data_IF_987078281442
#
_entry.id   IF_987078281442
#
_cell.length_a   1.000
_cell.length_b   1.000
_cell.length_c   1.000
_cell.angle_alpha   90.00
_cell.angle_beta   90.00
_cell.angle_gamma   90.00
#
_symmetry.space_group_name_H-M   'P 1'
#
loop_
_entity.id
_entity.type
_entity.pdbx_description
1 polymer ?
#
# COMPACT_ATOMS: atom_id res chain seq x y z
N UNK A 1 41.23 0.73 72.92
CA UNK A 1 40.40 1.76 73.53
C UNK A 1 39.39 2.15 72.31
N UNK A 2 37.74 2.00 72.82
CA UNK A 2 36.84 2.37 71.24
C UNK A 2 36.17 3.57 71.61
N UNK A 3 36.15 4.49 70.72
CA UNK A 3 35.36 5.72 70.16
C UNK A 3 34.33 5.24 68.72
N UNK A 4 33.15 5.03 69.22
CA UNK A 4 32.20 4.90 68.40
C UNK A 4 31.78 6.79 67.79
N UNK A 5 31.83 6.73 66.71
CA UNK A 5 31.06 7.99 66.10
C UNK A 5 29.95 7.41 64.82
N UNK A 6 28.94 8.33 65.50
CA UNK A 6 27.54 7.85 65.02
C UNK A 6 27.20 9.07 63.85
N UNK A 7 26.87 9.11 62.67
CA UNK A 7 26.25 10.26 61.42
C UNK A 7 25.19 10.61 61.79
N UNK A 8 24.85 11.31 62.07
CA UNK A 8 23.50 12.24 61.80
C UNK A 8 23.38 12.80 60.54
N UNK A 9 22.64 11.77 59.77
CA UNK A 9 22.26 11.87 58.22
C UNK A 9 20.78 12.75 58.15
N UNK A 10 21.24 14.24 58.14
CA UNK A 10 19.93 14.92 57.84
C UNK A 10 19.41 14.84 56.66
N UNK A 11 18.39 13.94 56.25
CA UNK A 11 17.70 13.52 54.87
C UNK A 11 16.65 14.94 55.16
N UNK A 12 16.89 16.14 54.05
CA UNK A 12 16.13 17.26 53.72
C UNK A 12 15.32 16.83 52.68
N UNK A 13 14.57 16.01 52.66
CA UNK A 13 13.10 15.58 51.51
C UNK A 13 12.86 17.16 51.25
N UNK A 14 13.40 17.18 50.22
CA UNK A 14 12.68 18.08 49.35
C UNK A 14 11.42 17.65 48.48
N UNK A 15 10.06 18.27 48.95
CA UNK A 15 8.87 17.93 48.58
C UNK A 15 9.02 18.84 47.55
N UNK A 16 9.78 18.55 46.12
CA UNK A 16 9.05 18.82 45.25
C UNK A 16 7.47 18.74 44.80
N UNK A 17 6.59 19.88 45.55
CA UNK A 17 5.12 20.25 45.12
C UNK A 17 5.48 20.62 43.45
N UNK A 18 5.49 19.75 42.68
CA UNK A 18 5.30 19.77 41.07
C UNK A 18 3.82 20.69 41.49
N UNK A 19 3.60 21.87 41.10
CA UNK A 19 2.45 22.60 40.44
C UNK A 19 1.59 21.77 39.52
N UNK A 20 0.81 20.81 39.77
CA UNK A 20 0.46 20.03 38.67
C UNK A 20 -0.40 20.67 37.83
N UNK A 21 0.14 21.05 36.43
CA UNK A 21 -0.96 21.73 35.63
C UNK A 21 -1.87 20.35 35.85
N UNK A 22 -3.01 20.47 35.77
CA UNK A 22 -4.27 19.79 36.32
C UNK A 22 -4.19 19.00 34.61
N UNK A 23 -4.33 17.53 34.69
CA UNK A 23 -4.48 16.98 33.66
C UNK A 23 -5.95 16.68 33.83
N UNK A 24 -6.43 16.84 32.72
CA UNK A 24 -8.07 17.54 32.73
C UNK A 24 -8.35 16.04 33.19
N UNK A 25 -9.46 15.77 33.77
CA UNK A 25 -10.17 14.82 33.88
C UNK A 25 -10.43 13.48 33.08
N UNK A 26 -10.66 12.47 33.13
CA UNK A 26 -10.85 11.78 32.15
C UNK A 26 -12.18 11.88 31.49
N UNK A 27 -13.38 12.54 32.11
CA UNK A 27 -14.26 12.94 31.40
C UNK A 27 -13.94 13.74 30.60
N UNK A 28 -13.41 15.11 31.06
CA UNK A 28 -12.90 16.15 29.82
C UNK A 28 -12.25 15.95 28.99
N UNK A 29 -11.01 14.94 29.05
CA UNK A 29 -10.47 14.53 27.99
C UNK A 29 -11.00 13.82 27.27
N UNK A 30 -12.00 12.92 27.43
CA UNK A 30 -12.94 12.39 26.50
C UNK A 30 -14.03 13.63 25.74
N UNK A 31 -13.84 13.90 26.16
CA UNK A 31 -14.91 15.36 25.40
C UNK A 31 -13.90 15.97 24.43
N UNK A 32 -12.79 16.48 24.63
CA UNK A 32 -11.71 17.46 24.05
C UNK A 32 -11.72 16.37 22.78
N UNK A 33 -11.29 15.37 23.17
CA UNK A 33 -10.78 14.20 21.40
C UNK A 33 -12.20 13.61 20.53
N UNK A 34 -13.66 13.79 21.40
CA UNK A 34 -14.49 13.75 21.10
C UNK A 34 -15.06 14.96 19.64
N UNK A 35 -14.39 16.44 19.88
CA UNK A 35 -14.47 17.77 19.28
C UNK A 35 -14.08 17.83 18.30
N UNK A 36 -12.68 16.91 18.32
CA UNK A 36 -11.75 16.96 17.13
C UNK A 36 -12.21 15.94 16.27
N UNK A 37 -12.54 14.74 16.76
CA UNK A 37 -13.41 13.96 15.62
C UNK A 37 -14.53 14.18 15.12
N UNK A 38 -15.77 14.71 15.76
CA UNK A 38 -16.66 15.50 15.78
C UNK A 38 -16.36 16.39 14.71
N UNK A 39 -15.96 17.11 14.45
CA UNK A 39 -15.47 18.50 13.66
C UNK A 39 -14.86 17.88 12.46
N UNK A 40 -13.86 16.88 12.49
CA UNK A 40 -13.58 16.21 10.87
C UNK A 40 -14.62 15.26 10.44
N UNK A 41 -15.87 14.38 11.37
CA UNK A 41 -16.68 13.92 11.07
C UNK A 41 -17.87 14.94 10.01
N UNK A 42 -17.74 15.45 10.40
CA UNK A 42 -18.76 16.85 10.27
C UNK A 42 -17.88 17.50 8.68
N UNK A 43 -16.83 17.25 8.25
CA UNK A 43 -16.16 17.80 6.64
C UNK A 43 -16.30 16.58 5.74
N UNK A 44 -16.05 15.39 6.79
CA UNK A 44 -15.86 14.20 6.13
C UNK A 44 -17.66 14.46 5.54
N UNK A 45 -18.65 14.41 6.38
CA UNK A 45 -20.30 13.64 5.59
C UNK A 45 -20.46 15.05 4.63
N UNK A 46 -20.04 16.37 4.34
CA UNK A 46 -20.02 17.54 3.75
C UNK A 46 -19.44 17.26 2.32
N UNK A 47 -18.24 16.32 2.13
CA UNK A 47 -17.50 15.97 0.95
C UNK A 47 -18.30 14.70 0.52
N UNK A 48 -18.84 14.14 1.29
CA UNK A 48 -19.34 12.94 0.91
C UNK A 48 -20.98 13.55 0.11
N UNK A 49 -22.10 14.07 1.10
CA UNK A 49 -23.04 14.25 0.41
C UNK A 49 -22.43 15.54 -0.96
N UNK A 50 -21.69 16.00 -1.41
CA UNK A 50 -21.13 16.40 -2.14
C UNK A 50 -20.75 15.50 -3.65
N UNK A 51 -19.84 14.18 -3.02
CA UNK A 51 -19.54 13.27 -4.05
C UNK A 51 -21.13 12.49 -4.29
N UNK A 52 -21.73 12.23 -3.60
CA UNK A 52 -23.11 11.84 -4.09
C UNK A 52 -23.68 12.38 -4.54
N UNK A 53 -24.14 13.40 -4.52
CA UNK A 53 -24.85 14.17 -5.72
C UNK A 53 -23.96 14.29 -6.79
N UNK A 54 -22.93 14.73 -7.01
CA UNK A 54 -22.15 14.69 -8.21
C UNK A 54 -22.27 13.07 -9.14
N UNK A 55 -22.34 12.24 -8.25
CA UNK A 55 -22.72 11.25 -8.83
C UNK A 55 -23.53 11.08 -9.42
N UNK A 56 -24.71 11.17 -8.55
CA UNK A 56 -26.28 10.85 -8.97
C UNK A 56 -26.74 11.85 -9.93
N UNK A 57 -25.56 13.11 -10.09
CA UNK A 57 -26.18 13.86 -11.54
C UNK A 57 -25.98 13.27 -13.21
N UNK A 58 -24.56 12.35 -12.77
CA UNK A 58 -24.15 11.91 -14.01
C UNK A 58 -25.33 10.89 -14.70
N UNK A 59 -25.74 11.39 -16.00
CA UNK A 59 -26.85 10.51 -16.86
C UNK A 59 -25.64 10.07 -18.49
N UNK A 60 -24.57 10.69 -18.66
CA UNK A 60 -24.09 10.67 -19.66
C UNK A 60 -22.94 9.68 -19.66
N UNK A 61 -22.41 8.48 -20.67
CA UNK A 61 -21.38 8.18 -20.79
C UNK A 61 -19.98 9.11 -20.45
N UNK A 62 -20.51 10.38 -21.88
CA UNK A 62 -19.41 11.20 -21.13
C UNK A 62 -18.80 11.67 -20.01
N UNK A 63 -19.98 11.90 -19.10
CA UNK A 63 -19.62 12.31 -18.03
C UNK A 63 -19.48 11.26 -16.90
N UNK A 64 -19.39 10.56 -17.22
CA UNK A 64 -18.45 9.05 -16.34
C UNK A 64 -17.10 8.72 -17.31
N UNK A 65 -16.80 9.18 -18.68
CA UNK A 65 -15.11 8.91 -19.03
C UNK A 65 -14.79 10.85 -18.25
N UNK A 66 -15.65 11.43 -18.22
CA UNK A 66 -14.51 12.53 -17.38
C UNK A 66 -14.80 12.75 -16.48
N UNK A 67 -15.45 11.89 -15.49
CA UNK A 67 -14.81 11.80 -14.28
C UNK A 67 -13.81 10.64 -13.61
N UNK A 68 -13.58 9.12 -14.65
CA UNK A 68 -12.88 8.74 -14.94
C UNK A 68 -11.26 9.19 -14.98
N UNK A 69 -11.05 10.17 -16.18
CA UNK A 69 -10.25 11.03 -16.27
C UNK A 69 -9.77 12.12 -15.50
N UNK A 70 -10.58 12.59 -14.38
CA UNK A 70 -10.31 13.09 -13.28
C UNK A 70 -9.76 12.50 -12.04
N UNK A 71 -10.46 11.25 -12.30
CA UNK A 71 -10.04 10.29 -10.90
C UNK A 71 -7.99 10.03 -11.35
N UNK A 72 -7.91 9.59 -12.41
CA UNK A 72 -6.64 9.56 -13.02
C UNK A 72 -6.11 10.39 -12.62
N UNK A 73 -6.04 11.47 -12.82
CA UNK A 73 -5.43 12.77 -13.01
C UNK A 73 -5.36 13.14 -12.09
N UNK A 74 -5.85 13.66 -10.65
CA UNK A 74 -5.74 13.66 -9.71
C UNK A 74 -5.24 13.01 -8.58
N UNK A 75 -5.10 11.52 -8.31
CA UNK A 75 -4.47 10.40 -8.21
C UNK A 75 -3.04 10.78 -8.28
N UNK A 76 -2.97 10.78 -9.39
CA UNK A 76 -1.19 11.00 -9.52
C UNK A 76 -0.69 12.57 -9.27
N UNK A 77 -1.58 13.27 -9.22
CA UNK A 77 -0.96 14.68 -8.65
C UNK A 77 -1.31 14.38 -7.27
N UNK A 78 -1.35 13.61 -6.43
CA UNK A 78 -1.90 13.24 -4.80
C UNK A 78 -0.34 12.53 -4.66
N UNK A 79 0.00 11.97 -5.54
CA UNK A 79 1.19 10.70 -5.66
C UNK A 79 2.54 11.80 -5.23
N UNK A 80 2.27 13.13 -6.09
CA UNK A 80 3.52 14.32 -6.43
C UNK A 80 3.98 13.83 -7.68
N UNK A 81 2.90 13.19 -8.75
CA UNK A 81 3.08 13.22 -9.81
C UNK A 81 3.48 11.50 -10.02
N UNK A 82 4.04 11.12 -11.35
CA UNK A 82 4.74 10.29 -11.84
C UNK A 82 6.05 10.72 -12.55
N UNK A 83 7.56 10.20 -12.89
CA UNK A 83 8.14 10.21 -13.54
C UNK A 83 7.65 9.97 -15.45
N UNK A 84 8.03 10.76 -15.46
CA UNK A 84 7.53 11.72 -17.26
C UNK A 84 8.49 10.38 -18.13
N UNK A 85 9.89 10.00 -17.88
CA UNK A 85 10.33 9.54 -18.64
C UNK A 85 10.94 7.96 -17.91
N UNK A 86 11.53 6.99 -18.53
CA UNK A 86 11.50 5.79 -18.08
C UNK A 86 13.16 5.46 -18.19
N UNK A 87 14.19 5.17 -17.14
CA UNK A 87 15.36 4.78 -17.14
C UNK A 87 15.55 3.61 -17.71
N UNK A 88 16.08 2.70 -18.38
CA UNK A 88 16.44 1.51 -18.46
C UNK A 88 16.66 0.62 -17.49
N UNK A 89 16.11 -0.23 -17.33
CA UNK A 89 15.26 -1.32 -16.33
C UNK A 89 16.82 -2.15 -15.50
N UNK A 90 17.88 -1.86 -16.83
CA UNK A 90 18.81 -2.84 -16.32
C UNK A 90 18.97 -3.84 -15.04
N UNK A 91 17.67 -4.92 -15.73
CA UNK A 91 17.19 -5.93 -15.45
C UNK A 91 18.55 -7.07 -15.18
N UNK A 92 18.15 -7.86 -13.98
CA UNK A 92 19.53 -8.77 -14.10
C UNK A 92 18.48 -10.01 -13.29
N UNK A 93 19.00 -11.09 -14.03
CA UNK A 93 18.84 -12.65 -13.09
C UNK A 93 19.82 -12.97 -12.62
N UNK A 94 19.51 -12.85 -10.80
CA UNK A 94 20.71 -13.29 -10.04
C UNK A 94 20.74 -14.52 -10.09
N UNK A 95 19.92 -15.67 -9.66
CA UNK A 95 19.90 -17.20 -9.62
C UNK A 95 18.22 -17.50 -10.14
N UNK A 96 18.23 -18.49 -10.34
CA UNK A 96 16.69 -19.51 -10.76
C UNK A 96 17.26 -20.52 -9.64
N UNK A 97 15.66 -20.98 -9.53
CA UNK A 97 15.39 -22.47 -8.50
C UNK A 97 14.16 -23.05 -9.02
N UNK A 98 14.65 -24.18 -9.61
CA UNK A 98 14.08 -25.33 -10.26
C UNK A 98 13.49 -25.76 -9.20
N UNK A 99 12.21 -26.33 -9.70
CA UNK A 99 11.15 -26.92 -8.86
C UNK A 99 10.54 -27.58 -9.65
N UNK A 100 9.49 -28.56 -8.88
CA UNK A 100 8.33 -29.80 -10.09
C UNK A 100 7.24 -28.42 -10.65
N UNK A 101 7.07 -28.14 -11.81
CA UNK A 101 6.18 -27.62 -12.59
C UNK A 101 6.40 -26.34 -12.71
N UNK A 102 7.14 -25.37 -12.59
CA UNK A 102 7.70 -24.31 -12.32
C UNK A 102 9.32 -23.77 -12.02
N UNK A 103 9.49 -22.89 -12.40
CA UNK A 103 10.81 -22.31 -12.26
C UNK A 103 10.72 -20.81 -11.43
N UNK A 104 11.64 -20.61 -10.63
CA UNK A 104 12.30 -19.06 -9.84
C UNK A 104 13.04 -18.06 -10.58
N UNK A 105 12.74 -17.57 -11.30
CA UNK A 105 13.89 -16.91 -11.45
C UNK A 105 14.07 -15.35 -10.23
N UNK A 106 15.07 -15.15 -9.78
CA UNK A 106 15.92 -14.10 -8.87
C UNK A 106 16.17 -12.79 -9.49
N UNK A 107 15.00 -11.61 -9.87
CA UNK A 107 15.11 -10.41 -10.52
C UNK A 107 15.56 -9.22 -9.70
N UNK A 108 16.77 -8.57 -10.17
CA UNK A 108 16.54 -7.32 -10.06
C UNK A 108 16.61 -6.24 -10.99
N UNK A 109 16.08 -5.04 -10.51
CA UNK A 109 15.53 -3.92 -12.00
C UNK A 109 15.80 -2.87 -11.39
N UNK A 110 16.00 -1.62 -11.98
CA UNK A 110 15.97 -0.13 -11.34
C UNK A 110 14.67 0.25 -12.08
N UNK A 111 13.89 0.59 -10.98
CA UNK A 111 12.17 1.52 -11.32
C UNK A 111 13.03 3.12 -11.54
N UNK A 112 13.66 3.97 -10.38
CA UNK A 112 14.35 4.69 -11.16
C UNK A 112 16.20 4.64 -11.34
N UNK A 113 16.81 5.74 -11.61
CA UNK A 113 18.23 5.75 -11.25
C UNK A 113 18.91 5.38 -10.13
N UNK A 114 19.72 4.14 -10.05
CA UNK A 114 19.83 3.65 -8.44
C UNK A 114 18.98 3.14 -8.26
N UNK A 115 17.66 3.13 -8.08
CA UNK A 115 16.62 2.50 -7.30
C UNK A 115 16.26 0.75 -7.60
N UNK A 116 16.88 0.17 -6.78
CA UNK A 116 16.96 -1.42 -7.23
C UNK A 116 15.44 -2.15 -6.32
N UNK A 117 14.62 -2.69 -7.36
CA UNK A 117 13.37 -3.18 -7.27
C UNK A 117 14.00 -4.88 -7.30
N UNK A 118 13.65 -5.91 -5.96
CA UNK A 118 13.44 -6.69 -6.02
C UNK A 118 12.54 -7.89 -6.25
N UNK A 119 12.56 -8.99 -7.45
CA UNK A 119 11.43 -9.56 -7.44
C UNK A 119 11.76 -10.86 -7.47
N UNK A 120 10.84 -11.74 -8.10
CA UNK A 120 10.97 -13.40 -8.17
C UNK A 120 9.58 -13.08 -9.26
N UNK A 121 10.36 -13.78 -10.15
CA UNK A 121 9.67 -14.20 -11.68
C UNK A 121 9.39 -15.89 -11.66
N UNK A 122 8.13 -16.42 -11.61
CA UNK A 122 8.35 -17.66 -11.82
C UNK A 122 7.18 -17.83 -12.81
N UNK A 123 7.90 -18.87 -13.59
CA UNK A 123 7.65 -19.50 -14.60
C UNK A 123 7.26 -21.04 -15.03
N UNK A 124 6.04 -21.22 -15.34
CA UNK A 124 5.72 -22.61 -15.73
C UNK A 124 6.18 -23.23 -16.47
N UNK A 125 6.24 -24.56 -16.29
CA UNK A 125 7.26 -25.62 -17.12
C UNK A 125 6.10 -26.28 -18.32
N UNK A 126 4.66 -25.91 -18.04
CA UNK A 126 3.84 -26.58 -18.95
C UNK A 126 2.91 -25.63 -19.09
N UNK A 127 2.23 -25.81 -20.23
CA UNK A 127 1.18 -25.14 -21.05
C UNK A 127 1.85 -24.27 -21.94
N UNK A 128 0.47 -23.51 -22.75
CA UNK A 128 0.95 -22.91 -24.03
C UNK A 128 1.62 -21.60 -24.28
N UNK A 129 2.70 -21.22 -24.40
CA UNK A 129 3.52 -19.85 -24.36
C UNK A 129 2.64 -19.23 -25.86
N UNK A 130 2.69 -17.47 -25.59
CA UNK A 130 2.66 -16.96 -24.17
C UNK A 130 1.88 -17.09 -22.91
N UNK A 131 2.35 -17.40 -21.66
CA UNK A 131 1.65 -17.37 -21.01
C UNK A 131 0.45 -16.45 -20.47
N UNK A 132 -0.67 -16.43 -20.00
CA UNK A 132 -1.14 -15.13 -19.33
C UNK A 132 -0.42 -14.96 -18.05
N UNK A 133 -0.60 -13.88 -17.50
CA UNK A 133 0.69 -13.52 -16.06
C UNK A 133 0.00 -12.88 -15.57
N UNK A 134 0.41 -12.47 -13.74
CA UNK A 134 0.02 -11.84 -12.76
C UNK A 134 0.92 -11.09 -12.38
N UNK A 135 1.11 -9.86 -12.28
CA UNK A 135 1.59 -8.99 -11.64
C UNK A 135 1.21 -9.00 -10.03
N UNK A 136 2.42 -9.78 -9.30
CA UNK A 136 1.77 -9.91 -7.92
C UNK A 136 2.30 -8.95 -7.02
N UNK A 137 1.46 -8.38 -6.55
CA UNK A 137 1.73 -7.14 -5.26
C UNK A 137 1.54 -7.70 -3.81
N UNK A 138 2.50 -7.90 -3.21
CA UNK A 138 2.40 -8.45 -1.37
C UNK A 138 2.01 -7.44 -0.57
N UNK A 139 0.89 -7.68 0.55
CA UNK A 139 1.06 -6.49 1.25
C UNK A 139 2.42 -6.68 2.62
N UNK A 140 1.56 -6.19 3.63
CA UNK A 140 2.57 -6.02 4.53
C UNK A 140 3.31 -7.88 5.53
N UNK A 141 4.50 -7.42 4.60
CA UNK A 141 5.23 -8.94 5.21
C UNK A 141 6.68 -8.57 5.22
N UNK A 142 7.03 -9.07 6.67
CA UNK A 142 8.44 -9.06 6.67
C UNK A 142 9.04 -9.30 5.42
N UNK A 143 8.76 -10.61 4.74
CA UNK A 143 9.57 -11.22 3.75
C UNK A 143 9.25 -10.74 2.69
N UNK A 144 8.31 -9.58 2.32
CA UNK A 144 7.93 -8.97 1.18
C UNK A 144 7.31 -10.10 -0.18
N UNK A 145 7.86 -10.48 -1.17
CA UNK A 145 7.23 -11.00 -2.50
C UNK A 145 7.53 -12.64 -1.92
N UNK A 146 8.13 -12.61 -0.68
CA UNK A 146 9.10 -13.97 -0.43
C UNK A 146 8.25 -14.55 1.02
N UNK A 147 7.32 -13.75 1.84
CA UNK A 147 6.19 -14.16 2.42
C UNK A 147 5.56 -15.95 1.81
N UNK A 148 5.13 -16.42 3.61
CA UNK A 148 5.14 -18.29 3.09
C UNK A 148 3.57 -17.98 2.09
N UNK A 149 2.80 -17.46 2.73
CA UNK A 149 1.11 -16.86 2.08
C UNK A 149 1.57 -16.26 0.72
N UNK A 150 1.83 -15.17 0.21
CA UNK A 150 2.52 -15.00 -1.11
C UNK A 150 2.38 -15.99 -1.86
N UNK A 151 3.88 -16.61 -1.72
CA UNK A 151 4.17 -17.89 -2.29
C UNK A 151 3.43 -18.93 -2.63
N UNK A 152 2.39 -19.44 -1.51
CA UNK A 152 1.58 -20.13 -2.12
C UNK A 152 0.78 -19.66 -3.28
N UNK A 153 0.25 -18.46 -3.28
CA UNK A 153 -0.74 -18.25 -4.37
C UNK A 153 0.30 -18.08 -5.70
N UNK A 154 1.34 -17.61 -5.72
CA UNK A 154 2.29 -17.57 -6.94
C UNK A 154 2.85 -18.95 -7.24
N UNK A 155 3.30 -19.90 -6.50
CA UNK A 155 3.05 -21.01 -6.94
C UNK A 155 2.16 -22.05 -7.09
N UNK A 156 1.00 -21.27 -6.80
CA UNK A 156 -0.17 -22.33 -7.22
C UNK A 156 -0.69 -21.82 -8.50
N UNK A 157 -0.66 -20.37 -9.11
CA UNK A 157 -0.81 -19.79 -10.05
C UNK A 157 0.10 -20.21 -11.36
N UNK A 158 1.56 -20.18 -11.03
CA UNK A 158 2.87 -21.01 -12.12
C UNK A 158 2.52 -22.34 -12.28
N UNK A 159 2.11 -23.47 -11.59
CA UNK A 159 1.69 -24.78 -11.42
C UNK A 159 0.60 -25.00 -12.38
N UNK A 160 -0.66 -23.59 -12.40
CA UNK A 160 -1.93 -23.92 -13.40
C UNK A 160 -1.62 -22.91 -14.53
N UNK A 161 -0.27 -22.65 -15.02
CA UNK A 161 0.41 -22.10 -16.39
C UNK A 161 -0.06 -20.95 -16.42
N UNK A 162 -0.07 -19.70 -15.26
CA UNK A 162 0.25 -18.87 -15.40
C UNK A 162 1.64 -18.12 -14.60
N UNK A 163 2.34 -17.24 -15.47
CA UNK A 163 3.18 -16.98 -15.07
C UNK A 163 3.27 -15.90 -13.91
N UNK A 164 4.15 -15.39 -12.89
CA UNK A 164 3.84 -14.05 -11.90
C UNK A 164 5.11 -13.66 -11.63
N UNK A 165 5.03 -12.62 -11.78
CA UNK A 165 5.89 -11.70 -10.83
C UNK A 165 6.03 -10.54 -9.98
N UNK A 166 5.94 -11.42 -8.94
CA UNK A 166 5.98 -10.33 -7.59
C UNK A 166 7.31 -10.04 -7.15
N UNK A 167 6.98 -8.93 -7.01
CA UNK A 167 7.87 -7.85 -6.44
C UNK A 167 8.11 -7.37 -4.94
N UNK A 168 9.32 -6.47 -4.70
CA UNK A 168 9.14 -5.96 -3.03
C UNK A 168 8.88 -4.69 -2.69
N UNK A 169 7.97 -4.41 -2.25
CA UNK A 169 7.16 -3.10 -1.96
C UNK A 169 8.68 -2.28 -1.21
N UNK A 170 8.79 -1.08 -1.10
CA UNK A 170 9.58 -0.15 -0.29
C UNK A 170 9.32 -1.09 1.38
N UNK A 171 10.53 -0.64 1.96
CA UNK A 171 10.14 -1.10 3.76
C UNK A 171 10.24 -2.41 3.68
N UNK A 172 9.89 -3.46 3.12
CA UNK A 172 9.84 -4.87 3.18
C UNK A 172 10.54 -5.87 1.99
N UNK A 173 10.81 -7.02 2.44
CA UNK A 173 11.40 -8.12 2.10
C UNK A 173 13.13 -7.83 1.95
N UNK A 174 13.66 -7.35 0.36
CA UNK A 174 15.24 -7.29 0.33
C UNK A 174 15.11 -5.90 0.53
N UNK A 175 14.15 -4.40 0.67
CA UNK A 175 14.00 -3.57 0.59
C UNK A 175 13.76 -2.08 1.81
N UNK A 176 14.51 -2.83 2.92
CA UNK A 176 14.52 -2.30 4.33
C UNK A 176 15.05 -0.75 3.98
N UNK A 177 14.96 0.33 3.89
CA UNK A 177 15.19 1.70 4.03
C UNK A 177 15.99 2.06 5.08
N UNK A 178 15.16 1.37 6.44
CA UNK A 178 15.77 1.43 7.49
C UNK A 178 17.01 0.17 7.76
N UNK A 179 17.64 -0.68 6.99
CA UNK A 179 18.11 -1.70 7.21
C UNK A 179 19.51 -1.43 8.45
N UNK A 180 19.38 -2.17 9.44
CA UNK A 180 20.45 -2.40 10.23
C UNK A 180 21.91 -3.49 9.50
N UNK A 181 22.87 -2.83 9.27
CA UNK A 181 23.81 -3.57 8.42
C UNK A 181 24.15 -5.29 9.31
N UNK A 182 24.47 -5.29 10.94
CA UNK A 182 24.37 -6.27 11.32
C UNK A 182 23.31 -7.33 11.71
N UNK A 183 21.99 -7.05 12.15
CA UNK A 183 21.52 -7.74 11.68
C UNK A 183 20.41 -8.25 10.79
N UNK A 184 20.74 -7.39 9.87
CA UNK A 184 19.75 -7.51 8.81
C UNK A 184 18.56 -7.25 8.62
N UNK A 185 18.77 -6.30 9.41
CA UNK A 185 16.67 -5.98 10.18
C UNK A 185 16.56 -4.93 9.91
N UNK A 186 15.32 -4.90 9.91
CA UNK A 186 14.83 -3.21 9.90
C UNK A 186 14.70 -2.58 11.14
N UNK A 187 15.57 -1.45 11.52
CA UNK A 187 15.66 -0.83 12.79
C UNK A 187 14.44 -0.03 13.54
N UNK A 188 13.01 -0.04 12.05
CA UNK A 188 12.02 0.97 12.74
C UNK A 188 10.90 0.27 12.63
N UNK A 189 11.09 -1.72 12.39
CA UNK A 189 10.00 -2.81 11.97
C UNK A 189 9.55 -2.52 10.77
N UNK A 190 9.78 -3.62 10.11
CA UNK A 190 9.26 -4.16 8.39
C UNK A 190 7.81 -3.91 8.30
N UNK A 191 7.54 -3.19 6.90
CA UNK A 191 6.09 -3.05 6.53
C UNK A 191 5.87 -1.66 7.18
N UNK A 192 4.39 -1.51 7.66
CA UNK A 192 3.60 -0.72 8.51
C UNK A 192 5.08 0.59 8.69
N UNK A 193 5.72 0.41 10.19
CA UNK A 193 6.37 0.89 10.78
C UNK A 193 7.63 1.94 9.68
N UNK A 194 8.40 1.12 8.54
CA UNK A 194 9.14 1.86 7.60
C UNK A 194 8.62 2.68 6.64
N UNK A 195 6.88 2.39 6.30
CA UNK A 195 6.04 3.37 5.47
C UNK A 195 5.55 4.59 6.09
N UNK A 196 5.23 4.31 7.46
CA UNK A 196 4.88 5.46 7.54
C UNK A 196 6.16 6.33 7.87
N UNK A 197 7.40 5.72 8.59
CA UNK A 197 8.49 6.67 8.67
C UNK A 197 8.79 7.60 7.85
N UNK A 198 9.06 6.87 6.37
CA UNK A 198 9.60 6.81 5.15
C UNK A 198 8.44 7.63 4.40
N UNK A 199 7.37 8.09 4.41
CA UNK A 199 6.06 8.17 4.27
C UNK A 199 5.85 10.00 4.78
N UNK A 200 6.03 10.10 5.95
CA UNK A 200 6.35 11.73 6.94
C UNK A 200 7.93 12.38 6.04
N UNK A 201 8.40 11.76 5.59
CA UNK A 201 9.69 12.11 4.77
C UNK A 201 9.10 12.24 3.40
N UNK A 202 8.43 11.52 2.98
CA UNK A 202 7.59 11.89 1.40
C UNK A 202 7.17 13.05 1.43
N UNK A 203 5.88 12.77 1.95
CA UNK A 203 5.25 14.49 2.73
C UNK A 203 5.90 15.46 2.88
N UNK A 204 6.86 15.55 3.75
CA UNK A 204 8.02 16.92 3.70
C UNK A 204 8.25 17.95 2.25
N UNK A 205 8.93 16.59 1.49
CA UNK A 205 9.13 16.66 0.34
C UNK A 205 8.24 17.36 -1.03
N UNK A 206 6.80 17.08 -0.39
CA UNK A 206 5.78 17.23 -1.45
C UNK A 206 5.23 16.22 -2.49
N UNK A 207 5.61 14.61 -2.01
CA UNK A 207 5.66 13.76 -2.00
C UNK A 207 4.70 12.33 -1.12
N UNK A 208 3.94 11.36 -1.87
CA UNK A 208 3.23 10.42 -0.91
C UNK A 208 4.42 9.36 -1.42
N UNK A 209 4.47 8.28 -0.37
CA UNK A 209 5.34 7.17 -0.71
C UNK A 209 4.49 6.22 -1.27
N UNK A 210 3.32 5.92 -1.80
CA UNK A 210 2.69 5.15 -2.62
C UNK A 210 3.10 5.64 -3.77
N UNK A 211 3.62 6.95 -4.25
CA UNK A 211 4.43 7.02 -5.57
C UNK A 211 5.35 6.25 -5.69
N UNK A 212 5.76 5.62 -5.11
CA UNK A 212 7.33 4.51 -5.16
C UNK A 212 6.08 3.18 -5.76
N UNK A 213 5.61 2.59 -4.85
CA UNK A 213 4.98 1.77 -4.93
C UNK A 213 4.30 1.64 -6.28
N UNK A 214 3.70 2.64 -6.73
CA UNK A 214 3.17 2.41 -7.98
C UNK A 214 4.36 2.65 -8.81
N UNK A 215 4.77 3.62 -9.18
CA UNK A 215 6.06 3.74 -9.73
C UNK A 215 6.84 1.90 -9.95
N UNK A 216 7.49 1.36 -9.12
CA UNK A 216 7.74 0.04 -8.85
C UNK A 216 7.14 -0.73 -9.52
N UNK A 217 6.01 -1.06 -9.29
CA UNK A 217 4.53 -1.46 -10.03
C UNK A 217 4.28 -1.57 -11.85
N UNK A 218 4.29 -0.43 -12.07
CA UNK A 218 4.47 0.15 -13.34
C UNK A 218 6.05 -0.19 -14.12
N UNK A 219 7.18 -0.07 -13.11
CA UNK A 219 8.89 -0.76 -14.09
C UNK A 219 8.86 -1.97 -13.68
N UNK A 220 8.38 -2.99 -12.98
CA UNK A 220 7.67 -4.33 -13.06
C UNK A 220 7.00 -4.76 -14.21
N UNK A 221 5.80 -4.22 -14.40
CA UNK A 221 5.45 -4.40 -15.32
C UNK A 221 5.71 -4.40 -17.07
N UNK A 222 6.55 -3.07 -17.04
CA UNK A 222 7.73 -2.81 -18.26
C UNK A 222 8.36 -3.97 -18.62
N UNK A 223 9.25 -4.63 -17.07
CA UNK A 223 10.07 -5.54 -17.37
C UNK A 223 9.10 -7.23 -17.72
N UNK A 224 8.07 -7.48 -17.35
CA UNK A 224 7.30 -8.47 -17.80
C UNK A 224 7.13 -8.63 -19.28
N UNK A 225 6.76 -7.21 -19.51
CA UNK A 225 6.86 -6.85 -21.55
C UNK A 225 8.18 -7.01 -22.35
N UNK A 226 9.06 -7.16 -21.16
CA UNK A 226 10.62 -7.67 -22.38
C UNK A 226 11.08 -9.14 -22.36
N UNK A 227 9.66 -9.75 -21.69
CA UNK A 227 10.03 -11.61 -21.25
C UNK A 227 8.80 -11.91 -22.75
N UNK A 228 9.75 -12.86 -23.63
CA UNK A 228 8.71 -13.21 -24.76
C UNK A 228 7.70 -14.46 -24.03
N UNK A 229 8.04 -15.09 -22.99
CA UNK A 229 7.07 -16.39 -22.36
C UNK A 229 5.68 -15.73 -22.06
N UNK A 230 5.75 -14.47 -21.95
CA UNK A 230 4.13 -13.52 -21.07
C UNK A 230 3.41 -12.83 -22.44
N UNK A 231 2.28 -13.28 -22.34
CA UNK A 231 1.29 -12.80 -23.38
C UNK A 231 1.48 -11.43 -23.01
N UNK A 232 1.72 -10.28 -23.23
CA UNK A 232 1.45 -8.77 -22.83
C UNK A 232 0.00 -8.89 -23.07
N UNK A 233 -0.87 -9.05 -23.35
CA UNK A 233 -2.10 -8.47 -23.31
C UNK A 233 -2.99 -9.21 -22.10
N UNK A 234 -2.55 -10.25 -21.82
CA UNK A 234 -2.85 -11.08 -20.85
C UNK A 234 -2.54 -10.52 -19.22
N UNK A 235 -1.82 -9.90 -19.22
CA UNK A 235 -1.63 -9.33 -17.86
C UNK A 235 -2.68 -9.22 -16.59
N UNK A 236 -2.45 -8.94 -15.28
CA UNK A 236 -3.45 -8.71 -14.68
C UNK A 236 -2.59 -8.29 -13.55
N UNK A 237 -3.06 -7.28 -12.53
CA UNK A 237 -2.53 -7.24 -10.82
C UNK A 237 -3.72 -7.70 -10.17
N UNK A 238 -2.56 -8.47 -9.07
CA UNK A 238 -3.41 -9.04 -7.86
C UNK A 238 -2.54 -8.95 -6.84
N UNK A 239 -3.02 -8.61 -5.40
CA UNK A 239 -2.71 -8.50 -4.17
C UNK A 239 -3.79 -8.95 -3.48
N UNK A 240 -3.19 -8.89 -1.56
CA UNK A 240 -3.91 -8.76 -0.61
C UNK A 240 -3.27 -7.44 0.31
N UNK A 241 -4.34 -7.65 1.13
CA UNK A 241 -4.25 -5.94 2.14
C UNK A 241 -3.34 -4.82 0.95
N UNK A 242 -2.18 -4.76 1.88
CA UNK A 242 -1.15 -3.88 1.13
C UNK A 242 -1.09 -3.85 -0.33
N UNK A 243 -1.26 -5.33 -0.71
CA UNK A 243 -0.73 -5.32 -2.03
C UNK A 243 -2.81 -4.86 -2.77
N UNK A 244 -3.31 -5.56 -2.32
CA UNK A 244 -4.54 -5.29 -2.99
C UNK A 244 -5.01 -3.75 -2.39
N UNK A 245 -4.24 -2.53 -1.84
CA UNK A 245 -4.11 -1.06 -2.02
C UNK A 245 -3.19 -1.10 -3.78
N UNK A 246 -2.06 -1.74 -3.52
CA UNK A 246 -1.03 -1.70 -4.75
C UNK A 246 -1.68 -2.00 -5.85
N UNK A 247 -2.62 -2.97 -6.24
CA UNK A 247 -3.50 -3.41 -7.24
C UNK A 247 -4.41 -2.37 -7.16
N UNK A 248 -5.32 -1.86 -6.77
CA UNK A 248 -6.16 -0.89 -7.04
C UNK A 248 -5.38 0.35 -7.79
N UNK A 249 -4.39 0.67 -7.01
CA UNK A 249 -3.93 2.13 -7.29
C UNK A 249 -2.88 1.52 -8.86
N UNK A 250 -2.34 0.65 -9.28
CA UNK A 250 -1.94 0.18 -10.55
C UNK A 250 -3.14 0.27 -11.23
N UNK A 251 -3.95 -0.43 -11.18
CA UNK A 251 -5.89 -1.14 -11.86
C UNK A 251 -5.69 0.87 -12.45
N UNK A 252 -5.26 2.07 -11.62
CA UNK A 252 -5.60 3.62 -11.70
C UNK A 252 -4.75 4.11 -13.17
N UNK A 253 -3.33 3.47 -12.44
CA UNK A 253 -2.29 4.31 -12.73
C UNK A 253 -2.15 3.72 -14.40
N UNK A 254 -1.62 2.40 -14.51
CA UNK A 254 -1.44 1.84 -15.34
C UNK A 254 -2.54 1.08 -16.80
N UNK A 255 -2.94 1.61 -17.72
CA UNK A 255 -4.15 1.40 -18.49
C UNK A 255 -4.19 0.26 -19.17
N UNK A 256 -2.25 -0.30 -18.81
CA UNK A 256 -2.06 -1.71 -19.75
C UNK A 256 -2.20 -2.59 -19.47
N UNK A 257 -2.47 -3.24 -18.14
CA UNK A 257 -2.96 -3.73 -17.09
C UNK A 257 -4.33 -4.61 -18.22
N UNK A 258 -4.47 -5.76 -18.52
CA UNK A 258 -5.82 -6.85 -18.46
C UNK A 258 -6.99 -6.46 -17.52
N UNK A 259 -6.50 -6.75 -16.48
CA UNK A 259 -7.71 -6.75 -14.71
C UNK A 259 -7.17 -6.66 -13.52
N UNK A 260 -7.58 -5.85 -12.92
CA UNK A 260 -7.16 -6.06 -11.59
C UNK A 260 -8.08 -7.08 -10.23
N UNK A 261 -6.91 -7.47 -9.33
CA UNK A 261 -7.70 -8.38 -8.37
C UNK A 261 -7.24 -7.41 -7.22
N UNK A 262 -8.05 -6.85 -6.37
CA UNK A 262 -8.01 -6.17 -4.94
C UNK A 262 -8.72 -6.61 -4.00
N UNK A 263 -7.77 -7.67 -3.03
CA UNK A 263 -8.25 -8.27 -2.16
C UNK A 263 -7.81 -8.01 -0.99
N UNK A 264 -9.14 -7.69 -0.15
CA UNK A 264 -8.78 -7.42 1.63
C UNK A 264 -8.45 -5.97 1.38
N UNK A 265 -8.34 -4.77 0.41
CA UNK A 265 -8.45 -3.79 0.49
C UNK A 265 -9.50 -2.38 -0.05
N UNK A 266 -10.15 -3.01 -0.74
CA UNK A 266 -11.55 -2.04 -1.09
C UNK A 266 -12.99 -2.02 0.10
N UNK A 267 -13.03 -0.61 0.68
CA UNK A 267 -14.25 -0.90 1.55
C UNK A 267 -15.16 0.97 1.24
N UNK A 268 -15.17 1.46 2.13
CA UNK A 268 -15.76 2.75 2.29
C UNK A 268 -14.94 3.49 3.44
N UNK A 269 -14.38 4.83 2.88
CA UNK A 269 -14.02 5.56 3.97
C UNK A 269 -14.84 6.14 4.56
N UNK A 270 -16.65 5.63 4.59
CA UNK A 270 -17.35 5.49 5.64
C UNK A 270 -16.91 4.73 6.96
N UNK A 271 -16.99 3.63 6.38
CA UNK A 271 -17.20 2.08 7.26
C UNK A 271 -15.43 2.13 7.56
N UNK A 272 -14.79 2.51 7.05
CA UNK A 272 -13.22 2.71 7.61
C UNK A 272 -12.86 3.69 8.55
N UNK A 273 -13.73 4.56 8.56
CA UNK A 273 -13.54 6.16 9.24
C UNK A 273 -13.44 6.00 10.99
N UNK A 274 -14.67 4.55 11.26
CA UNK A 274 -14.99 4.23 12.64
C UNK A 274 -13.58 3.07 13.17
N UNK A 275 -12.79 2.83 12.29
CA UNK A 275 -12.21 1.53 12.72
C UNK A 275 -11.21 2.41 13.55
N UNK A 276 -10.97 1.54 14.41
CA UNK A 276 -9.31 2.06 15.38
C UNK A 276 -8.05 1.66 14.52
N UNK A 277 -7.34 2.68 14.58
CA UNK A 277 -5.92 2.21 13.68
C UNK A 277 -5.81 3.66 12.21
N UNK A 278 -4.63 3.80 11.91
CA UNK A 278 -4.69 4.93 11.34
C UNK A 278 -4.15 3.60 9.69
N UNK A 279 -4.46 4.70 8.50
CA UNK A 279 -4.30 4.40 7.33
C UNK A 279 -2.37 3.98 7.33
N UNK A 280 -2.05 2.77 6.50
CA UNK A 280 -0.82 3.73 6.21
C UNK A 280 -0.31 4.31 5.44
N UNK A 281 0.86 5.00 5.38
CA UNK A 281 0.86 5.86 4.76
C UNK A 281 1.07 5.92 3.25
N UNK A 282 1.41 4.90 2.86
CA UNK A 282 0.95 4.93 1.33
C UNK A 282 -0.78 4.57 0.99
N UNK A 283 -1.31 4.72 1.98
CA UNK A 283 -3.21 4.59 1.83
C UNK A 283 -4.10 5.81 1.93
N UNK A 284 -2.74 6.92 2.16
CA UNK A 284 -3.73 8.31 2.73
C UNK A 284 -3.14 8.74 1.62
N UNK A 285 -3.89 9.18 0.73
CA UNK A 285 -3.53 10.04 -0.29
C UNK A 285 -4.06 11.20 -0.39
N UNK A 286 -3.53 12.84 0.13
CA UNK A 286 -4.03 13.87 0.45
C UNK A 286 -4.19 14.53 -0.65
N UNK A 287 -5.36 15.20 -1.19
CA UNK A 287 -6.90 15.47 0.17
C UNK A 287 -7.95 14.39 -0.76
N UNK A 288 -7.89 13.18 -1.08
CA UNK A 288 -8.69 12.26 -2.27
C UNK A 288 -10.32 12.51 -1.78
N UNK A 289 -10.47 12.30 -0.51
CA UNK A 289 -11.99 12.51 0.32
C UNK A 289 -12.45 14.27 0.13
N UNK A 290 -11.43 15.10 0.55
CA UNK A 290 -12.00 16.17 0.10
C UNK A 290 -12.48 17.07 -1.52
N UNK A 291 -11.45 16.28 -2.30
CA UNK A 291 -11.78 16.13 -3.89
C UNK A 291 -13.07 15.43 -4.08
N UNK A 292 -13.54 14.61 -3.24
CA UNK A 292 -15.12 13.76 -3.66
C UNK A 292 -14.60 12.74 -4.25
N UNK A 293 -13.92 12.15 -3.88
CA UNK A 293 -13.31 10.41 -4.11
C UNK A 293 -13.84 9.48 -2.56
N UNK A 294 -13.56 8.05 -3.08
CA UNK A 294 -13.56 6.99 -2.02
C UNK A 294 -13.21 6.14 -2.86
N UNK A 295 -13.25 4.38 -2.36
CA UNK A 295 -12.41 3.75 -2.76
C UNK A 295 -13.51 3.12 -4.18
N UNK A 296 -14.67 2.95 -4.57
CA UNK A 296 -15.20 3.35 -5.47
C UNK A 296 -14.59 3.80 -6.58
N UNK A 297 -14.14 4.75 -6.63
CA UNK A 297 -13.45 5.67 -7.67
C UNK A 297 -12.22 5.03 -8.53
N UNK A 298 -11.41 4.23 -7.64
CA UNK A 298 -10.42 3.34 -8.06
C UNK A 298 -11.16 2.17 -9.09
N UNK A 299 -12.35 1.80 -8.78
CA UNK A 299 -12.69 0.70 -9.40
C UNK A 299 -13.55 1.17 -10.84
N UNK A 300 -13.89 2.51 -10.66
CA UNK A 300 -14.44 3.42 -11.98
C UNK A 300 -13.57 3.75 -12.81
N UNK A 301 -12.01 4.12 -12.32
CA UNK A 301 -10.76 4.67 -12.56
C UNK A 301 -10.40 3.32 -13.55
N UNK A 302 -10.67 2.67 -12.94
CA UNK A 302 -10.06 1.01 -13.97
C UNK A 302 -11.23 0.31 -15.02
N UNK A 303 -12.26 1.11 -14.70
CA UNK A 303 -13.32 0.49 -16.00
C UNK A 303 -12.67 1.09 -17.31
N UNK A 304 -13.03 0.37 -18.50
CA UNK A 304 -13.95 -1.24 -18.87
C UNK A 304 -13.50 -2.67 -17.92
N UNK A 305 -12.32 -2.09 -17.72
CA UNK A 305 -11.34 -3.50 -17.11
C UNK A 305 -12.01 -4.50 -16.30
N UNK A 306 -11.97 -5.60 -16.65
CA UNK A 306 -12.32 -6.83 -15.18
C UNK A 306 -11.88 -6.28 -14.27
N UNK A 307 -12.70 -5.88 -12.63
CA UNK A 307 -12.14 -5.69 -11.47
C UNK A 307 -12.99 -6.75 -10.84
N UNK A 308 -11.90 -7.47 -9.81
CA UNK A 308 -12.38 -8.68 -9.04
C UNK A 308 -12.10 -8.04 -8.09
N UNK A 309 -13.34 -7.76 -6.99
CA UNK A 309 -13.19 -7.52 -5.36
C UNK A 309 -13.01 -7.79 -4.69
N UNK A 310 -11.93 -9.15 -3.05
CA UNK A 310 -12.10 -10.10 -2.92
C UNK A 310 -12.23 -9.54 -1.12
N UNK A 311 -13.06 -9.27 -0.27
CA UNK A 311 -13.48 -9.38 0.67
C UNK A 311 -13.93 -10.53 1.72
N UNK A 312 -12.70 -10.12 3.01
CA UNK A 312 -13.52 -11.12 4.08
C UNK A 312 -14.39 -10.29 4.97
N UNK A 313 -15.26 -11.51 5.57
CA UNK A 313 -16.19 -11.20 6.46
C UNK A 313 -15.65 -10.80 8.03
N UNK A 314 -14.48 -11.03 8.20
CA UNK A 314 -13.73 -10.31 9.19
C UNK A 314 -12.53 -9.56 8.53
N UNK A 315 -12.45 -8.38 8.77
CA UNK A 315 -11.34 -8.07 8.21
C UNK A 315 -11.50 -6.59 9.00
N UNK A 316 -9.53 -5.47 8.87
CA UNK A 316 -9.79 -4.67 9.12
C UNK A 316 -10.33 -3.63 8.29
N UNK A 317 -10.43 -4.20 6.76
CA UNK A 317 -11.31 -2.90 5.78
C UNK A 317 -12.77 -4.10 6.06
N UNK A 318 -13.39 -3.29 6.70
CA UNK A 318 -15.20 -3.53 6.27
C UNK A 318 -16.03 -3.64 5.56
N UNK A 319 -16.28 -5.56 5.89
CA UNK A 319 -17.20 -6.07 4.44
C UNK A 319 -18.39 -5.16 3.99
N UNK A 320 -18.75 -4.26 5.27
CA UNK A 320 -19.95 -3.36 4.49
C UNK A 320 -20.03 -2.17 3.93
N UNK A 321 -18.77 -1.39 3.89
CA UNK A 321 -18.00 -0.56 3.26
C UNK A 321 -17.75 -1.01 1.68
N UNK A 322 -17.00 -2.58 1.26
CA UNK A 322 -16.75 -3.38 0.35
C UNK A 322 -18.09 -3.37 -0.32
N UNK A 323 -19.17 -3.28 -0.05
CA UNK A 323 -20.51 -4.06 -0.49
C UNK A 323 -20.86 -2.13 -1.05
N UNK A 324 -20.93 -1.10 -0.16
CA UNK A 324 -20.92 0.43 -1.21
C UNK A 324 -20.44 0.41 -2.16
N UNK A 325 -18.55 0.20 -2.15
CA UNK A 325 -17.61 -0.19 -3.28
C UNK A 325 -18.42 -0.44 -4.40
N UNK A 326 -19.28 -1.77 -4.72
CA UNK A 326 -19.14 -1.93 -5.52
C UNK A 326 -20.56 -1.90 -6.46
#
# INVERSE_FOLDING_TARGET
>A
MRMRCLPLGLLLSLILTSAGWGQPRDEERGEYLAQLDQLLESRFEANRAERDRALGSMTTSQQVLARQQRVRERFVAELGGLPTTKSPLKAQVTGTVDREGYTIEKVIFESLPGFKVTANLYLPKSGKKPFPAVLGTAGHSANGKAGGTYQAVWVSLARRGWAVLAFDPPGQGERFEYLDPATRKSRVGAGVPEHNMTGMQCLLTGQNIARYFVWDGIRAFDYMLTRKEIDPKRVVVAGNSGGGTQSAYLGVADQRLAGVISSCYPTAWRNLWTVPGPQDAEQVTVPWIAEGFDFSDFVLAAAPKPYLLSSALRDFFPIAGARVTL
#
